data_IF_075221006097
#
_entry.id   IF_075221006097
#
_cell.length_a   1.000
_cell.length_b   1.000
_cell.length_c   1.000
_cell.angle_alpha   90.00
_cell.angle_beta   90.00
_cell.angle_gamma   90.00
#
_symmetry.space_group_name_H-M   'P 1'
#
loop_
_entity.id
_entity.type
_entity.pdbx_description
1 polymer ?
#
# COMPACT_ATOMS: atom_id res chain seq x y z
N UNK A 1 -1.24 -14.15 1.56
CA UNK A 1 -2.18 -12.92 0.88
C UNK A 1 -0.66 -12.78 -0.66
N UNK A 2 -1.32 -12.15 -1.53
CA UNK A 2 -0.06 -11.85 -2.85
C UNK A 2 0.50 -10.62 -2.38
N UNK A 3 1.92 -10.67 -3.23
CA UNK A 3 2.34 -9.02 -2.42
C UNK A 3 2.08 -8.63 -4.13
N UNK A 4 1.80 -6.96 -3.54
CA UNK A 4 1.37 -5.95 -4.79
C UNK A 4 2.47 -5.88 -5.88
N UNK A 5 1.77 -5.57 -7.07
CA UNK A 5 2.07 -5.63 -8.15
C UNK A 5 1.16 -4.02 -9.12
N UNK A 6 1.91 -2.93 -9.62
CA UNK A 6 1.34 -2.33 -9.93
C UNK A 6 0.63 -2.79 -11.17
N UNK A 7 1.17 -3.55 -12.08
CA UNK A 7 0.36 -3.99 -13.10
C UNK A 7 -0.95 -4.74 -13.09
N UNK A 8 -0.74 -5.54 -11.89
CA UNK A 8 -2.09 -6.54 -11.54
C UNK A 8 -3.24 -5.14 -10.99
N UNK A 9 -2.56 -4.23 -10.38
CA UNK A 9 -3.81 -3.67 -9.73
C UNK A 9 -4.51 -2.58 -10.74
N UNK A 10 -3.80 -1.91 -11.67
CA UNK A 10 -4.69 -1.08 -12.52
C UNK A 10 -5.07 -1.90 -13.75
N UNK A 11 -5.15 -3.64 -13.66
CA UNK A 11 -5.66 -4.02 -14.41
C UNK A 11 -7.41 -4.61 -13.68
N UNK A 12 -7.24 -4.33 -12.09
CA UNK A 12 -7.95 -4.52 -11.35
C UNK A 12 -8.17 -3.82 -10.44
N UNK A 13 -8.52 -2.62 -10.26
CA UNK A 13 -8.38 -1.74 -9.44
C UNK A 13 -9.52 -1.32 -7.83
N UNK A 14 -10.50 -2.58 -8.15
CA UNK A 14 -11.01 -3.01 -7.25
C UNK A 14 -10.55 -3.50 -6.10
N UNK A 15 -9.47 -4.29 -6.27
CA UNK A 15 -8.84 -5.71 -5.44
C UNK A 15 -8.67 -4.44 -4.35
N UNK A 16 -8.90 -4.84 -2.94
CA UNK A 16 -8.68 -4.78 -1.83
C UNK A 16 -6.76 -4.70 -1.97
N UNK A 17 -6.42 -3.61 -1.35
CA UNK A 17 -4.78 -3.39 -0.71
C UNK A 17 -4.68 -3.67 0.39
N UNK A 18 -3.95 -4.15 1.10
CA UNK A 18 -3.50 -3.95 2.59
C UNK A 18 -1.90 -3.98 2.89
N UNK A 19 -1.05 -3.41 4.11
CA UNK A 19 -0.24 -3.67 4.27
C UNK A 19 0.58 -5.30 5.09
N UNK A 20 1.60 -5.53 4.98
CA UNK A 20 2.14 -6.36 5.31
C UNK A 20 1.57 -7.04 6.67
N UNK A 21 1.69 -6.06 7.67
CA UNK A 21 0.99 -5.65 9.20
C UNK A 21 -0.53 -5.73 9.16
N UNK A 22 -1.25 -5.74 7.92
CA UNK A 22 -2.47 -5.69 7.74
C UNK A 22 -3.62 -4.27 8.23
N UNK A 23 -2.79 -3.27 8.20
CA UNK A 23 -3.32 -1.98 7.83
C UNK A 23 -3.97 -1.73 6.29
N UNK A 24 -4.95 -0.68 6.47
CA UNK A 24 -6.12 -0.71 5.53
C UNK A 24 -5.58 0.25 4.85
N UNK A 25 -5.47 0.38 3.53
CA UNK A 25 -4.66 1.23 2.41
C UNK A 25 -6.02 1.09 1.15
N UNK A 26 -5.27 2.89 1.02
CA UNK A 26 -6.29 3.75 -0.01
C UNK A 26 -4.96 4.07 -1.00
N UNK A 27 -5.20 3.55 -2.57
CA UNK A 27 -4.27 4.30 -3.44
C UNK A 27 -4.47 5.59 -3.46
N UNK A 28 -4.17 6.62 -4.01
CA UNK A 28 -4.35 7.79 -4.25
C UNK A 28 -3.54 8.14 -5.48
N UNK A 29 -2.71 7.72 -6.01
CA UNK A 29 -2.23 8.01 -7.02
C UNK A 29 -0.43 7.15 -7.47
N UNK A 30 -1.21 6.44 -9.17
CA UNK A 30 -0.34 5.32 -9.70
C UNK A 30 1.23 5.63 -10.57
N UNK A 31 0.99 7.17 -11.22
CA UNK A 31 1.69 7.42 -11.63
C UNK A 31 2.59 8.37 -11.59
N UNK A 32 2.96 8.64 -10.27
CA UNK A 32 3.71 9.70 -9.41
C UNK A 32 5.19 9.60 -10.64
N UNK A 33 5.63 11.03 -10.84
CA UNK A 33 7.35 10.57 -11.93
C UNK A 33 8.31 10.46 -10.67
N UNK A 34 8.40 9.20 -10.33
CA UNK A 34 9.69 8.76 -9.30
C UNK A 34 9.86 7.31 -9.31
N UNK A 35 10.77 7.06 -8.27
CA UNK A 35 11.30 5.38 -8.33
C UNK A 35 10.23 4.75 -7.77
N UNK A 36 9.59 5.74 -6.87
CA UNK A 36 8.49 5.23 -5.86
C UNK A 36 7.23 5.94 -6.12
N UNK A 37 6.46 5.27 -7.67
CA UNK A 37 5.22 5.94 -8.12
C UNK A 37 4.21 5.54 -7.65
N UNK A 38 4.11 4.89 -6.86
CA UNK A 38 2.68 4.65 -5.93
C UNK A 38 2.35 5.59 -4.64
N UNK A 39 1.48 6.19 -4.39
CA UNK A 39 1.05 7.08 -3.34
C UNK A 39 -0.35 6.80 -2.96
N UNK A 40 0.24 6.34 -1.57
CA UNK A 40 -0.91 5.32 -0.32
C UNK A 40 -1.24 6.46 0.83
N UNK A 41 -2.44 6.40 1.10
CA UNK A 41 -2.73 6.89 2.42
C UNK A 41 -2.95 5.30 3.15
N UNK A 42 -2.43 5.28 4.12
CA UNK A 42 -2.39 4.17 5.35
C UNK A 42 -2.52 4.73 6.67
N UNK A 43 -3.66 3.64 6.75
CA UNK A 43 -4.65 4.38 8.18
C UNK A 43 -3.89 3.90 9.54
N UNK A 44 -3.68 4.77 10.23
CA UNK A 44 -3.29 4.74 11.72
C UNK A 44 -4.36 4.81 12.83
N UNK A 45 -4.39 3.74 13.61
CA UNK A 45 -5.23 3.97 14.97
C UNK A 45 -4.19 4.12 16.48
N UNK A 46 -4.26 5.06 16.90
CA UNK A 46 -3.93 5.29 18.10
C UNK A 46 -4.51 5.23 19.16
N UNK A 47 -3.85 4.92 20.76
CA UNK A 47 -4.70 4.27 22.04
C UNK A 47 -5.66 4.89 22.34
N UNK A 48 -5.77 6.19 22.06
CA UNK A 48 -6.74 7.37 22.52
C UNK A 48 -7.61 7.03 21.97
N UNK A 49 -7.85 6.69 21.03
CA UNK A 49 -9.06 6.63 19.91
C UNK A 49 -9.20 7.45 18.78
N UNK A 50 -8.41 8.28 18.68
CA UNK A 50 -7.38 9.20 17.73
C UNK A 50 -6.96 8.22 16.92
N UNK A 51 -7.43 8.71 15.44
CA UNK A 51 -7.06 8.05 14.18
C UNK A 51 -6.63 8.64 12.89
N UNK A 52 -5.77 8.52 12.05
CA UNK A 52 -5.56 9.42 10.97
C UNK A 52 -4.53 8.23 9.97
N UNK A 53 -4.67 9.21 8.90
CA UNK A 53 -4.02 8.26 7.53
C UNK A 53 -2.58 9.17 7.39
N UNK A 54 -1.96 8.35 7.12
CA UNK A 54 -0.65 9.02 6.68
C UNK A 54 0.05 8.55 5.31
N UNK A 55 0.76 9.96 4.57
CA UNK A 55 0.83 9.66 2.84
C UNK A 55 2.39 9.01 2.85
N UNK A 56 2.47 7.61 2.19
CA UNK A 56 3.24 6.93 1.70
C UNK A 56 3.50 6.61 0.73
N UNK A 57 4.74 6.46 0.00
CA UNK A 57 5.13 6.02 -1.33
C UNK A 57 5.93 4.70 -1.33
N UNK A 58 5.34 4.04 -2.75
CA UNK A 58 6.14 2.91 -2.86
C UNK A 58 6.44 2.56 -4.33
N UNK A 59 7.42 1.67 -4.26
CA UNK A 59 7.74 0.88 -5.67
C UNK A 59 6.78 0.29 -5.94
N UNK A 60 6.68 -0.17 -7.89
CA UNK A 60 6.08 -0.86 -8.49
C UNK A 60 5.34 -2.28 -7.73
N UNK A 61 6.49 -2.35 -7.00
CA UNK A 61 6.30 -3.73 -6.52
C UNK A 61 5.38 -3.87 -5.29
N UNK A 62 5.31 -2.55 -4.71
CA UNK A 62 4.27 -2.15 -3.63
C UNK A 62 5.79 -2.40 -2.36
N UNK A 63 7.04 -2.07 -2.67
CA UNK A 63 8.24 -1.85 -1.87
C UNK A 63 7.98 -0.42 -1.20
N UNK A 64 7.85 -0.72 0.45
CA UNK A 64 8.12 0.62 1.13
C UNK A 64 9.75 1.34 0.39
N UNK A 65 10.28 0.46 0.35
CA UNK A 65 11.76 0.53 0.39
C UNK A 65 12.22 -0.78 -0.02
N UNK A 66 12.83 -0.40 -1.57
CA UNK A 66 13.64 -1.35 -2.61
C UNK A 66 14.96 -2.27 -1.96
N UNK A 67 15.13 -1.77 -1.15
CA UNK A 67 16.59 -2.60 -0.64
C UNK A 67 15.95 -3.73 1.09
N UNK A 68 15.09 -3.06 1.46
CA UNK A 68 14.94 -4.41 2.41
C UNK A 68 13.12 -4.46 2.70
N UNK A 69 12.91 -5.47 3.33
CA UNK A 69 11.42 -5.86 3.81
C UNK A 69 11.11 -5.05 5.01
N UNK A 70 10.04 -4.89 4.69
CA UNK A 70 8.70 -3.68 5.79
C UNK A 70 7.93 -4.15 5.78
N UNK A 71 6.81 -3.81 7.90
CA UNK A 71 5.94 -3.88 7.65
C UNK A 71 4.46 -3.10 6.84
N UNK A 72 4.90 -2.17 5.96
CA UNK A 72 4.44 -1.67 6.00
C UNK A 72 4.13 -1.74 4.36
N UNK A 73 4.90 -2.64 3.32
CA UNK A 73 4.73 -3.52 2.69
C UNK A 73 3.23 -3.32 1.96
N UNK A 74 3.02 -3.25 0.83
CA UNK A 74 1.73 -3.94 0.14
C UNK A 74 1.50 -5.42 -0.35
N UNK A 75 0.43 -5.51 0.04
CA UNK A 75 0.24 -7.04 -0.50
C UNK A 75 -1.38 -6.87 -1.28
N UNK A 76 -2.05 -7.72 -1.93
CA UNK A 76 -3.22 -7.73 -1.44
C UNK A 76 -3.96 -9.03 -1.05
N UNK A 77 -5.10 -8.17 -0.22
CA UNK A 77 -5.87 -9.01 0.48
C UNK A 77 -6.59 -10.08 0.06
N UNK A 78 -6.31 -11.38 0.56
CA UNK A 78 -7.14 -12.48 -0.02
C UNK A 78 -8.70 -12.25 -0.23
N UNK A 79 -8.97 -12.77 -1.63
CA UNK A 79 -10.42 -13.02 -2.19
C UNK A 79 -11.20 -13.47 -1.41
N UNK A 80 -12.65 -13.51 -0.79
CA UNK A 80 -13.73 -14.55 -0.52
C UNK A 80 -13.91 -15.15 -1.75
#
# INVERSE_FOLDING_TARGET
MKPFNLDEYLANPSRKVVTRDGRNVRIICTDRLAEYPVVALLYFEENEGYSHEQIVTYTRKGQFNMDFENSLDLFFAPEK
#
